data_IF_501594114537
#
_entry.id   IF_501594114537
#
_cell.length_a   1.000
_cell.length_b   1.000
_cell.length_c   1.000
_cell.angle_alpha   90.00
_cell.angle_beta   90.00
_cell.angle_gamma   90.00
#
_symmetry.space_group_name_H-M   'P 1'
#
loop_
_entity.id
_entity.type
_entity.pdbx_description
1 polymer ?
#
# COMPACT_ATOMS: atom_id res chain seq x y z
N UNK A 1 11.04 -25.92 8.90
CA UNK A 1 12.18 -25.12 7.66
C UNK A 1 11.72 -23.98 7.69
N UNK A 2 12.52 -23.13 8.22
CA UNK A 2 12.70 -21.33 7.75
C UNK A 2 12.97 -21.18 6.75
N UNK A 3 12.75 -19.75 6.39
CA UNK A 3 13.04 -19.67 5.01
C UNK A 3 14.57 -19.66 4.89
N UNK A 4 15.38 -19.47 5.73
CA UNK A 4 17.01 -19.32 5.27
C UNK A 4 17.29 -20.60 4.70
N UNK A 5 16.58 -21.16 5.63
CA UNK A 5 16.85 -23.24 5.92
C UNK A 5 16.57 -23.29 4.36
N UNK A 6 15.73 -23.11 3.39
CA UNK A 6 15.09 -23.98 2.32
C UNK A 6 16.27 -23.13 1.52
N UNK A 7 16.59 -22.14 1.52
CA UNK A 7 17.14 -21.46 0.65
C UNK A 7 18.78 -21.57 0.79
N UNK A 8 19.30 -22.73 1.32
CA UNK A 8 20.87 -22.57 2.19
C UNK A 8 21.10 -24.11 1.62
N UNK A 9 19.60 -25.08 1.45
CA UNK A 9 19.59 -25.79 0.57
C UNK A 9 19.20 -26.08 -0.68
N UNK A 10 18.84 -24.83 -1.20
CA UNK A 10 18.63 -24.50 -2.30
C UNK A 10 20.11 -24.49 -2.66
N UNK A 11 20.63 -23.49 -2.37
CA UNK A 11 22.01 -23.01 -2.73
C UNK A 11 23.44 -24.22 -2.84
N UNK A 12 23.28 -25.26 -2.00
CA UNK A 12 23.33 -26.77 -1.37
C UNK A 12 23.48 -27.93 -3.13
N UNK A 13 22.79 -27.12 -3.16
CA UNK A 13 22.04 -28.91 -4.04
C UNK A 13 22.68 -27.90 -5.72
N UNK A 14 22.23 -26.65 -5.69
CA UNK A 14 22.67 -26.21 -6.72
C UNK A 14 24.66 -25.73 -7.15
N UNK A 15 25.20 -25.98 -5.72
CA UNK A 15 26.78 -26.26 -5.98
C UNK A 15 26.93 -27.24 -5.97
N UNK A 16 26.23 -28.19 -5.77
CA UNK A 16 26.68 -29.56 -5.50
C UNK A 16 26.49 -29.93 -7.43
N UNK A 17 25.11 -29.76 -8.01
CA UNK A 17 24.89 -29.92 -9.51
C UNK A 17 26.03 -28.96 -10.60
N UNK A 18 26.66 -28.25 -10.30
CA UNK A 18 27.45 -27.23 -10.90
C UNK A 18 28.79 -28.07 -10.74
N UNK A 19 29.34 -28.15 -9.49
CA UNK A 19 30.44 -28.93 -9.25
C UNK A 19 30.52 -30.21 -9.79
N UNK A 20 29.54 -30.99 -10.12
CA UNK A 20 29.66 -32.68 -10.51
C UNK A 20 29.82 -32.19 -12.67
N UNK A 21 31.00 -32.97 -12.67
CA UNK A 21 31.29 -33.21 -13.75
C UNK A 21 30.55 -33.35 -14.85
N UNK A 22 29.51 -33.64 -15.19
CA UNK A 22 28.71 -33.69 -15.95
C UNK A 22 27.27 -33.12 -15.76
N UNK A 23 27.00 -32.16 -14.80
CA UNK A 23 26.08 -31.94 -14.31
C UNK A 23 24.79 -32.33 -14.23
N UNK A 24 25.05 -33.74 -13.85
CA UNK A 24 24.03 -35.04 -13.90
C UNK A 24 22.67 -34.77 -12.86
N UNK A 25 21.87 -34.01 -13.39
CA UNK A 25 20.52 -34.01 -12.59
C UNK A 25 20.10 -35.75 -11.68
N UNK A 26 20.48 -36.53 -12.29
CA UNK A 26 20.38 -38.15 -11.69
C UNK A 26 21.74 -38.25 -10.72
N UNK A 27 22.81 -37.78 -10.96
CA UNK A 27 23.49 -37.74 -9.58
C UNK A 27 23.07 -37.15 -8.60
N UNK A 28 22.69 -35.83 -8.85
CA UNK A 28 22.23 -35.03 -7.80
C UNK A 28 21.01 -35.33 -6.79
N UNK A 29 20.31 -36.09 -8.09
CA UNK A 29 19.09 -36.49 -6.68
C UNK A 29 19.38 -37.65 -6.06
N UNK A 30 20.34 -38.63 -6.76
CA UNK A 30 20.74 -40.08 -6.00
C UNK A 30 21.68 -39.39 -4.55
N UNK A 31 22.42 -38.41 -4.77
CA UNK A 31 23.16 -37.53 -3.78
C UNK A 31 22.59 -37.18 -2.62
N UNK A 32 21.38 -36.44 -2.58
CA UNK A 32 20.48 -35.97 -1.31
C UNK A 32 19.63 -36.35 -1.33
N UNK A 33 19.00 -37.76 -2.14
CA UNK A 33 17.77 -38.66 -1.61
C UNK A 33 18.50 -39.77 -0.59
N UNK A 34 19.86 -39.85 -0.84
CA UNK A 34 20.73 -40.73 0.33
C UNK A 34 20.72 -39.43 1.97
N UNK A 35 20.96 -38.15 1.72
CA UNK A 35 20.61 -37.77 2.72
C UNK A 35 18.92 -37.32 3.11
N UNK A 36 18.27 -37.79 2.99
CA UNK A 36 16.82 -37.65 3.81
C UNK A 36 16.22 -36.35 3.11
N UNK A 37 16.63 -35.81 1.69
CA UNK A 37 15.82 -34.77 0.88
C UNK A 37 14.92 -35.70 -0.21
N UNK A 38 14.02 -35.22 -0.14
CA UNK A 38 12.65 -35.93 -1.13
C UNK A 38 13.45 -35.16 -2.55
N UNK A 39 12.91 -36.52 -3.39
CA UNK A 39 13.02 -36.35 -4.91
C UNK A 39 12.81 -35.04 -5.08
N UNK A 40 11.20 -35.31 -4.98
CA UNK A 40 10.72 -33.65 -5.00
C UNK A 40 11.19 -32.95 -5.29
N UNK A 41 11.80 -32.07 -3.99
CA UNK A 41 12.33 -31.24 -3.69
C UNK A 41 13.14 -30.50 -4.15
N UNK A 42 14.39 -31.70 -4.67
CA UNK A 42 15.01 -31.62 -5.58
C UNK A 42 15.16 -31.31 -6.82
N UNK A 43 14.10 -31.57 -7.23
CA UNK A 43 13.48 -31.12 -8.75
C UNK A 43 12.93 -29.89 -8.79
N UNK A 44 12.21 -29.74 -7.57
CA UNK A 44 11.89 -28.32 -7.60
C UNK A 44 12.75 -27.38 -7.82
N UNK A 45 13.96 -27.45 -6.69
CA UNK A 45 14.78 -26.77 -6.43
C UNK A 45 15.40 -26.14 -7.92
N UNK A 46 16.08 -27.55 -8.91
CA UNK A 46 16.88 -27.81 -10.08
C UNK A 46 16.06 -26.70 -10.90
N UNK A 47 14.91 -27.37 -10.85
CA UNK A 47 13.40 -26.42 -12.14
C UNK A 47 13.26 -25.21 -12.28
N UNK A 48 13.18 -24.75 -10.93
CA UNK A 48 13.65 -23.38 -10.65
C UNK A 48 15.34 -22.50 -10.91
N UNK A 49 15.84 -23.39 -10.90
CA UNK A 49 17.36 -22.88 -11.30
C UNK A 49 17.30 -23.00 -12.65
N UNK A 50 16.94 -23.54 -13.51
CA UNK A 50 16.84 -23.39 -14.84
C UNK A 50 16.12 -22.36 -15.67
N UNK A 51 14.98 -21.92 -14.73
CA UNK A 51 14.02 -21.26 -15.16
C UNK A 51 14.37 -19.33 -14.89
N UNK A 52 15.24 -19.45 -13.69
CA UNK A 52 15.39 -18.66 -13.00
C UNK A 52 16.74 -17.59 -12.79
N UNK A 53 17.33 -19.17 -13.23
CA UNK A 53 18.95 -18.47 -12.66
C UNK A 53 19.20 -18.23 -11.33
N UNK A 54 18.04 -18.67 -10.07
CA UNK A 54 18.65 -18.24 -9.15
C UNK A 54 17.84 -19.10 -7.85
N UNK A 55 18.85 -19.53 -6.53
CA UNK A 55 17.89 -19.91 -6.02
C UNK A 55 16.94 -19.43 -4.34
N UNK A 56 17.52 -18.09 -4.48
CA UNK A 56 16.60 -17.09 -3.40
C UNK A 56 14.98 -17.12 -3.68
N UNK A 57 14.64 -17.25 -2.44
CA UNK A 57 13.02 -17.27 -2.34
C UNK A 57 12.53 -16.24 -3.10
N UNK A 58 11.36 -16.19 -4.48
CA UNK A 58 10.61 -15.15 -4.68
C UNK A 58 9.82 -14.50 -3.99
N UNK A 59 9.63 -13.12 -3.73
CA UNK A 59 8.48 -12.74 -2.76
C UNK A 59 6.82 -13.03 -3.17
N UNK A 60 6.29 -13.74 -2.66
CA UNK A 60 5.20 -14.20 -3.22
C UNK A 60 4.53 -13.03 -2.98
N UNK A 61 3.27 -13.33 -3.91
CA UNK A 61 2.27 -12.33 -4.43
C UNK A 61 1.15 -12.61 -3.21
N UNK A 62 1.06 -11.44 -2.55
CA UNK A 62 -0.20 -11.22 -1.46
C UNK A 62 -1.25 -11.45 -1.59
N UNK A 63 -2.28 -11.03 -0.65
CA UNK A 63 -3.36 -10.62 -1.52
C UNK A 63 -3.86 -9.37 -1.92
N UNK A 64 -4.15 -9.05 -3.21
CA UNK A 64 -4.40 -7.78 -4.08
C UNK A 64 -5.08 -6.76 -3.03
N UNK A 65 -4.81 -5.63 -3.10
CA UNK A 65 -5.23 -4.47 -2.79
C UNK A 65 -7.01 -3.86 -3.08
N UNK A 66 -7.60 -3.87 -2.01
CA UNK A 66 -8.88 -3.40 -2.03
C UNK A 66 -9.07 -2.07 -2.87
N UNK A 67 -8.26 -1.23 -2.70
CA UNK A 67 -8.18 -0.04 -3.49
C UNK A 67 -6.65 -0.02 -4.49
N UNK A 68 -7.09 0.13 -5.44
CA UNK A 68 -5.92 0.76 -6.78
C UNK A 68 -5.16 1.48 -6.23
N UNK A 69 -4.04 2.10 -6.85
CA UNK A 69 -3.10 3.25 -7.21
C UNK A 69 -3.74 4.79 -7.35
N UNK A 70 -4.46 4.70 -8.49
CA UNK A 70 -5.61 5.59 -9.89
C UNK A 70 -6.76 6.05 -8.22
N UNK A 71 -7.26 4.73 -7.78
CA UNK A 71 -8.44 5.09 -6.55
C UNK A 71 -7.93 5.71 -5.52
N UNK A 72 -6.53 5.71 -5.00
CA UNK A 72 -6.29 6.42 -4.14
C UNK A 72 -5.37 7.70 -4.39
N UNK A 73 -5.11 7.94 -5.91
CA UNK A 73 -5.26 9.71 -6.11
C UNK A 73 -6.42 10.07 -6.18
N UNK A 74 -7.65 9.54 -6.93
CA UNK A 74 -8.78 9.79 -7.11
C UNK A 74 -9.76 10.60 -5.27
N UNK A 75 -9.34 9.52 -4.65
CA UNK A 75 -9.50 9.69 -2.95
C UNK A 75 -9.03 10.98 -2.39
N UNK A 76 -7.20 11.20 -2.87
CA UNK A 76 -6.74 12.03 -1.99
C UNK A 76 -7.18 13.18 -3.37
N UNK A 77 -7.30 13.40 -3.98
CA UNK A 77 -8.15 14.62 -4.77
C UNK A 77 -9.22 14.95 -3.84
N UNK A 78 -10.20 14.06 -3.75
CA UNK A 78 -11.22 14.09 -3.39
C UNK A 78 -11.16 15.06 -1.84
N UNK A 79 -10.08 14.31 -1.04
CA UNK A 79 -10.31 14.96 0.41
C UNK A 79 -9.03 16.12 0.36
N UNK A 80 -8.15 16.28 0.02
CA UNK A 80 -7.77 17.45 -0.29
C UNK A 80 -7.95 18.61 -0.16
N UNK A 81 -7.59 19.68 0.81
CA UNK A 81 -7.86 21.00 1.07
C UNK A 81 -9.66 20.70 1.43
N UNK A 82 -10.14 19.72 1.70
CA UNK A 82 -11.98 19.95 1.83
C UNK A 82 -11.86 19.57 3.55
N UNK A 83 -12.81 20.07 4.04
CA UNK A 83 -13.43 20.08 5.51
C UNK A 83 -14.75 19.52 5.60
N UNK A 84 -15.06 18.42 6.34
CA UNK A 84 -16.03 18.03 6.77
C UNK A 84 -16.82 16.97 6.13
N UNK A 85 -15.83 16.49 5.20
CA UNK A 85 -15.72 15.05 4.66
C UNK A 85 -16.12 14.39 5.69
N UNK A 86 -17.32 13.07 4.90
CA UNK A 86 -17.82 11.64 5.62
C UNK A 86 -16.92 10.86 5.09
N UNK A 87 -16.17 10.02 6.28
CA UNK A 87 -15.52 8.57 5.63
C UNK A 87 -16.60 7.79 4.52
N UNK A 88 -17.74 7.70 5.44
CA UNK A 88 -18.49 6.63 5.04
C UNK A 88 -19.55 6.46 3.83
N UNK A 89 -19.59 8.06 3.34
CA UNK A 89 -20.05 8.45 2.20
C UNK A 89 -18.77 8.49 1.26
N UNK A 90 -17.65 8.80 1.30
CA UNK A 90 -16.43 8.92 0.44
C UNK A 90 -16.41 7.00 0.38
N UNK A 91 -16.76 5.93 1.74
CA UNK A 91 -16.41 4.53 1.61
C UNK A 91 -17.65 4.00 0.11
N UNK A 92 -18.58 4.26 0.43
CA UNK A 92 -19.69 3.87 -0.78
C UNK A 92 -19.45 4.52 -1.95
N UNK A 93 -18.70 5.84 -2.45
CA UNK A 93 -18.56 5.56 -3.78
C UNK A 93 -17.12 5.25 -4.03
N UNK A 94 -16.31 4.58 -3.14
CA UNK A 94 -15.11 3.65 -3.70
C UNK A 94 -15.66 2.28 -3.63
N UNK A 95 -17.06 1.69 -3.11
CA UNK A 95 -17.74 0.63 -2.49
C UNK A 95 -16.84 -0.35 -1.70
N UNK A 96 -16.01 0.38 -0.81
CA UNK A 96 -15.37 -0.44 -0.16
C UNK A 96 -15.56 -0.04 1.69
N UNK A 97 -15.65 -0.42 2.64
CA UNK A 97 -15.40 -0.24 4.07
C UNK A 97 -14.87 1.13 4.73
N UNK A 98 -15.59 1.75 5.33
CA UNK A 98 -14.52 3.27 5.92
C UNK A 98 -13.88 3.16 6.22
N UNK A 99 -13.01 1.79 6.80
CA UNK A 99 -11.93 1.33 7.71
C UNK A 99 -10.59 1.20 6.86
N UNK A 100 -11.20 0.82 5.53
CA UNK A 100 -10.23 0.63 4.26
C UNK A 100 -9.98 2.48 3.98
N UNK A 101 -10.79 3.38 3.58
CA UNK A 101 -10.20 4.78 3.71
C UNK A 101 -9.49 5.44 4.55
N UNK A 102 -9.99 5.04 5.91
CA UNK A 102 -8.94 5.69 6.62
C UNK A 102 -7.85 5.14 7.06
N UNK A 103 -7.74 3.63 7.21
CA UNK A 103 -6.24 3.41 6.98
C UNK A 103 -5.63 3.08 5.52
N UNK A 104 -6.04 3.58 4.56
CA UNK A 104 -5.08 3.94 3.28
C UNK A 104 -4.87 5.44 3.46
N UNK A 105 -5.82 6.29 3.98
CA UNK A 105 -5.38 7.75 3.98
C UNK A 105 -4.28 7.53 4.82
N UNK A 106 -3.95 7.16 6.10
CA UNK A 106 -3.32 7.10 7.38
C UNK A 106 -1.67 6.52 6.76
N UNK A 107 -1.88 5.38 6.04
CA UNK A 107 -1.16 4.86 5.68
C UNK A 107 -0.17 5.08 4.41
N UNK A 108 -0.87 5.70 3.63
CA UNK A 108 -0.37 5.37 2.07
C UNK A 108 0.05 7.03 1.51
N UNK A 109 -0.74 8.29 2.58
CA UNK A 109 -0.88 9.24 1.94
C UNK A 109 -0.47 10.45 3.09
N UNK A 110 -0.46 11.73 3.10
CA UNK A 110 0.36 12.91 3.71
C UNK A 110 -1.57 13.37 4.23
N UNK A 111 -2.51 13.00 3.57
CA UNK A 111 -3.75 13.92 3.69
C UNK A 111 -4.60 13.34 5.02
N UNK A 112 -5.00 14.48 5.32
CA UNK A 112 -5.07 13.94 6.84
C UNK A 112 -6.85 14.31 6.67
N UNK A 113 -8.33 13.92 6.78
CA UNK A 113 -9.66 14.49 6.59
C UNK A 113 -9.36 15.26 7.89
N UNK A 114 -10.23 16.54 7.81
CA UNK A 114 -10.80 17.33 8.80
C UNK A 114 -11.58 17.58 9.17
N UNK A 115 -12.16 17.90 10.66
CA UNK A 115 -13.61 17.90 10.91
C UNK A 115 -13.88 19.27 10.46
N UNK A 116 -14.97 19.84 10.03
CA UNK A 116 -15.44 21.25 9.83
C UNK A 116 -15.61 21.39 11.56
N UNK A 117 -15.02 22.57 12.05
CA UNK A 117 -15.07 23.33 12.92
C UNK A 117 -16.49 24.23 13.05
N UNK A 118 -16.88 24.24 14.28
CA UNK A 118 -18.25 25.07 14.30
C UNK A 118 -18.21 26.63 14.65
N UNK A 119 -18.59 27.22 13.57
CA UNK A 119 -18.54 28.97 13.66
C UNK A 119 -18.47 29.51 15.51
N UNK A 120 -17.80 29.97 15.93
CA UNK A 120 -17.21 30.80 16.87
C UNK A 120 -18.93 31.41 17.23
N UNK A 121 -19.57 31.03 18.62
CA UNK A 121 -20.63 31.94 18.90
C UNK A 121 -20.32 33.14 19.27
N UNK A 122 -20.72 34.21 18.08
CA UNK A 122 -20.19 35.36 18.31
C UNK A 122 -21.18 36.03 19.11
N UNK A 123 -20.40 36.86 20.29
CA UNK A 123 -21.11 37.69 21.12
C UNK A 123 -21.45 39.34 20.21
N UNK A 124 -22.58 40.06 20.89
CA UNK A 124 -23.61 40.68 20.47
C UNK A 124 -22.58 41.95 19.39
N UNK A 125 -21.46 42.53 20.68
CA UNK A 125 -20.20 42.96 20.27
C UNK A 125 -19.54 43.21 19.01
N UNK A 126 -19.38 41.62 18.98
CA UNK A 126 -18.75 40.86 17.32
C UNK A 126 -19.32 41.20 15.90
N UNK A 127 -20.34 40.88 16.19
CA UNK A 127 -21.80 41.15 15.33
C UNK A 127 -22.04 42.57 15.08
N UNK A 128 -21.69 43.56 15.90
CA UNK A 128 -22.13 45.02 15.71
C UNK A 128 -20.84 45.49 15.17
N UNK A 129 -19.63 45.21 15.22
CA UNK A 129 -18.59 45.46 14.83
C UNK A 129 -18.50 45.00 13.56
N UNK A 130 -18.67 43.71 12.81
CA UNK A 130 -18.75 42.99 11.42
C UNK A 130 -19.90 43.68 10.40
N UNK A 131 -21.42 44.33 11.18
CA UNK A 131 -22.11 45.07 10.73
C UNK A 131 -21.03 46.55 10.23
N UNK A 132 -20.94 47.01 11.13
CA UNK A 132 -20.02 48.43 11.41
C UNK A 132 -19.00 48.11 10.56
N UNK A 133 -18.44 47.11 9.69
CA UNK A 133 -17.24 47.19 8.81
C UNK A 133 -17.89 47.25 7.96
N UNK A 134 -18.62 46.16 7.83
CA UNK A 134 -19.31 45.67 6.38
C UNK A 134 -19.90 46.99 4.98
N UNK A 135 -20.87 47.87 6.65
CA UNK A 135 -21.07 48.97 5.90
C UNK A 135 -20.02 50.20 5.24
N UNK A 136 -19.04 49.89 5.64
CA UNK A 136 -18.04 51.05 5.38
C UNK A 136 -17.74 50.46 3.76
N UNK A 137 -17.57 49.42 3.76
CA UNK A 137 -17.17 48.23 2.52
C UNK A 137 -18.36 49.00 1.43
N UNK A 138 -19.72 48.43 1.65
CA UNK A 138 -20.50 49.00 1.01
C UNK A 138 -20.80 49.88 0.40
N UNK A 139 -20.26 51.64 1.42
CA UNK A 139 -20.60 52.72 1.12
C UNK A 139 -20.04 53.64 0.11
N UNK A 140 -18.67 53.22 -0.29
CA UNK A 140 -17.94 53.86 -1.63
C UNK A 140 -18.40 53.04 -2.78
N UNK A 141 -19.19 51.64 -2.50
CA UNK A 141 -19.60 51.32 -4.00
C UNK A 141 -20.67 51.73 -4.22
N UNK A 142 -21.92 52.08 -3.49
CA UNK A 142 -23.54 52.71 -3.69
C UNK A 142 -23.57 53.84 -4.38
N UNK A 143 -22.30 54.87 -3.80
CA UNK A 143 -21.64 56.05 -4.83
C UNK A 143 -21.24 56.34 -5.99
N UNK A 144 -20.92 54.74 -6.86
CA UNK A 144 -20.39 54.84 -7.62
C UNK A 144 -20.90 54.24 -8.88
N UNK A 145 -22.69 54.53 -9.28
CA UNK A 145 -23.44 54.03 -9.81
C UNK A 145 -24.49 55.14 -9.92
#
# INVERSE_FOLDING_TARGET
MTRDEREALSQRICHFYLDSSNRSVKTTVNYFTKQNIPPRTIYYVLNKYFKYGTTKDRRRTGRPLKLTTEHIQNLVKSVNNRCGLSQRKMARRFQVHQSTISRNLRRRTAVVIRKRRKAPKMDNKEQENRARKNWKIISPVVERL
#
